data_IF_606754503789
#
_entry.id   IF_606754503789
#
_cell.length_a   1.000
_cell.length_b   1.000
_cell.length_c   1.000
_cell.angle_alpha   90.00
_cell.angle_beta   90.00
_cell.angle_gamma   90.00
#
_symmetry.space_group_name_H-M   'P 1'
#
loop_
_entity.id
_entity.type
_entity.pdbx_description
1 polymer ?
#
# COMPACT_ATOMS: atom_id res chain seq x y z
N UNK A 1 -17.29 9.88 6.44
CA UNK A 1 -17.25 9.68 4.77
C UNK A 1 -16.35 8.87 4.59
N UNK A 2 -15.93 7.53 4.26
CA UNK A 2 -14.65 6.74 4.43
C UNK A 2 -13.92 7.19 2.76
N UNK A 3 -12.85 7.22 2.77
CA UNK A 3 -11.85 8.00 1.56
C UNK A 3 -13.04 6.93 0.19
N UNK A 4 -12.78 7.89 -1.05
CA UNK A 4 -13.53 7.07 -1.99
C UNK A 4 -12.57 5.95 -2.75
N UNK A 5 -12.87 4.96 -3.15
CA UNK A 5 -11.98 3.51 -3.23
C UNK A 5 -11.00 4.03 -4.71
N UNK A 6 -9.81 3.60 -5.15
CA UNK A 6 -8.75 3.67 -5.62
C UNK A 6 -8.74 3.29 -6.72
N UNK A 7 -8.88 3.87 -8.57
CA UNK A 7 -9.33 3.90 -9.27
C UNK A 7 -7.71 3.51 -9.79
N UNK A 8 -7.44 2.11 -10.46
CA UNK A 8 -6.08 1.64 -10.78
C UNK A 8 -5.94 2.59 -12.30
N UNK A 9 -6.86 2.81 -13.26
CA UNK A 9 -6.26 2.91 -13.69
C UNK A 9 -6.10 4.84 -14.28
N UNK A 10 -6.97 5.47 -13.47
CA UNK A 10 -7.44 7.05 -13.25
C UNK A 10 -5.84 7.28 -12.08
N UNK A 11 -5.67 6.62 -11.27
CA UNK A 11 -4.80 7.13 -10.47
C UNK A 11 -3.44 6.85 -9.85
N UNK A 12 -2.95 5.82 -11.04
CA UNK A 12 -1.74 5.15 -11.29
C UNK A 12 -1.53 4.25 -12.60
N UNK A 13 -2.53 5.02 -13.66
CA UNK A 13 -1.95 4.79 -15.14
C UNK A 13 -2.43 3.00 -15.25
N UNK A 14 -2.87 2.20 -14.49
CA UNK A 14 -3.37 1.11 -15.02
C UNK A 14 -2.39 -0.09 -14.16
N UNK A 15 -2.40 -0.87 -14.57
CA UNK A 15 -1.98 -2.35 -13.58
C UNK A 15 -0.34 -2.23 -13.58
N UNK A 16 0.01 -2.93 -12.59
CA UNK A 16 1.84 -3.59 -12.89
C UNK A 16 2.07 -2.62 -11.34
N UNK A 17 4.02 -3.23 -11.88
CA UNK A 17 4.97 -2.47 -11.12
C UNK A 17 5.16 -1.17 -11.24
N UNK A 18 4.89 -0.37 -10.01
CA UNK A 18 5.41 1.39 -10.40
C UNK A 18 6.32 1.66 -9.98
N UNK A 19 7.50 2.54 -10.42
CA UNK A 19 8.55 3.15 -9.74
C UNK A 19 9.06 4.35 -9.73
N UNK A 20 8.88 5.62 -9.53
CA UNK A 20 9.26 6.75 -9.59
C UNK A 20 10.47 6.84 -8.51
N UNK A 21 11.25 7.92 -8.57
CA UNK A 21 12.12 8.26 -7.30
C UNK A 21 11.34 8.37 -6.12
N UNK A 22 11.77 7.40 -5.38
CA UNK A 22 11.18 8.08 -3.42
C UNK A 22 9.61 7.52 -3.55
N UNK A 23 9.06 6.54 -4.67
CA UNK A 23 7.64 6.54 -4.54
C UNK A 23 7.77 5.05 -5.53
N UNK A 24 7.21 3.68 -5.28
CA UNK A 24 6.94 2.55 -5.74
C UNK A 24 5.54 2.06 -5.20
N UNK A 25 4.66 1.13 -5.76
CA UNK A 25 4.32 0.35 -5.70
C UNK A 25 3.66 -0.48 -7.13
N UNK A 26 2.49 -1.69 -6.33
CA UNK A 26 2.60 -2.65 -6.75
C UNK A 26 0.73 -2.77 -7.30
N UNK A 27 0.65 -1.93 -7.99
CA UNK A 27 -1.33 -2.10 -8.26
C UNK A 27 -1.82 -3.82 -9.57
N UNK A 28 -2.58 -3.91 -8.93
CA UNK A 28 -3.46 -5.36 -9.13
C UNK A 28 -4.71 -5.24 -9.42
N UNK A 29 -5.76 -4.04 -8.68
CA UNK A 29 -6.79 -3.96 -8.73
C UNK A 29 -7.07 -2.42 -8.66
N UNK A 30 -8.66 -2.08 -8.51
CA UNK A 30 -9.20 -0.93 -8.22
C UNK A 30 -9.48 -1.47 -6.97
N UNK A 31 -10.01 -0.26 -5.88
CA UNK A 31 -10.12 -0.81 -4.65
C UNK A 31 -9.77 0.09 -3.18
N UNK A 32 -8.91 -0.61 -2.44
CA UNK A 32 -8.50 0.52 -1.33
C UNK A 32 -7.11 0.18 -1.50
N UNK A 33 -5.94 1.14 -0.93
CA UNK A 33 -4.70 1.36 -1.28
C UNK A 33 -3.96 1.26 0.27
N UNK A 34 -3.04 0.37 0.61
CA UNK A 34 -2.19 0.15 1.28
C UNK A 34 -0.53 0.91 1.04
N UNK A 35 -0.64 2.50 2.38
CA UNK A 35 -0.05 3.20 2.04
C UNK A 35 1.30 2.56 3.31
N UNK A 36 2.84 2.77 2.91
CA UNK A 36 3.70 2.57 3.97
C UNK A 36 4.82 3.17 3.61
N UNK A 37 5.48 3.60 4.66
CA UNK A 37 6.73 4.66 4.34
C UNK A 37 7.73 3.13 5.04
N UNK A 38 8.57 2.50 4.04
CA UNK A 38 9.69 1.67 4.44
C UNK A 38 10.68 2.25 5.54
N UNK A 39 11.68 1.54 6.11
CA UNK A 39 12.17 1.86 6.82
C UNK A 39 14.07 2.40 6.23
N UNK A 40 13.69 1.58 4.58
CA UNK A 40 14.84 2.23 3.49
C UNK A 40 14.44 3.37 2.87
N UNK A 41 13.09 4.17 3.51
CA UNK A 41 13.27 5.30 3.01
C UNK A 41 11.82 5.22 1.83
N UNK A 42 11.36 6.28 1.32
CA UNK A 42 10.49 6.77 0.37
C UNK A 42 9.17 6.10 1.27
N UNK A 43 8.10 6.42 -0.07
CA UNK A 43 6.70 5.63 0.11
C UNK A 43 6.18 4.20 -1.06
N UNK A 44 5.75 3.31 -0.38
CA UNK A 44 5.22 1.90 -1.03
C UNK A 44 3.75 2.12 -0.94
N UNK A 45 3.32 1.67 -2.28
CA UNK A 45 1.70 1.68 -2.24
C UNK A 45 1.34 0.01 -2.79
N UNK A 46 0.38 -0.56 -2.06
CA UNK A 46 -0.18 -1.86 -2.73
C UNK A 46 -2.12 -1.96 -2.57
N UNK A 47 -2.45 -2.03 -4.05
CA UNK A 47 -3.59 -1.81 -3.54
C UNK A 47 -4.22 -3.45 -3.37
N UNK A 48 -4.90 -3.61 -2.24
CA UNK A 48 -5.32 -5.07 -1.94
C UNK A 48 -6.85 -4.58 -1.46
N UNK A 49 -7.43 -5.71 -1.45
CA UNK A 49 -8.89 -6.07 -0.76
C UNK A 49 -9.42 -4.98 0.20
N UNK A 50 -8.79 -5.08 1.51
CA UNK A 50 -9.32 -4.33 2.52
C UNK A 50 -7.72 -4.17 2.88
N UNK A 51 -7.69 -2.49 2.97
CA UNK A 51 -6.47 -2.37 3.03
C UNK A 51 -6.26 -2.04 5.06
N UNK A 52 -7.39 -2.10 5.45
CA UNK A 52 -7.64 -2.15 7.08
C UNK A 52 -6.90 -3.10 7.86
N UNK A 53 -7.34 -4.47 6.81
CA UNK A 53 -7.51 -5.63 7.33
C UNK A 53 -5.83 -5.54 7.27
N UNK A 54 -4.98 -5.48 6.06
CA UNK A 54 -3.72 -5.60 5.85
C UNK A 54 -3.10 -4.80 6.83
N UNK A 55 -3.28 -3.67 6.99
CA UNK A 55 -2.26 -2.21 7.83
C UNK A 55 -2.55 -3.02 9.16
N UNK A 56 -3.37 -4.12 10.29
CA UNK A 56 -3.08 -4.45 11.26
C UNK A 56 -2.67 -5.39 11.21
N UNK A 57 -3.06 -6.86 10.54
CA UNK A 57 -1.62 -7.67 10.18
C UNK A 57 0.29 -6.98 10.19
N UNK A 58 0.13 -6.10 9.03
CA UNK A 58 1.13 -5.25 8.76
C UNK A 58 1.71 -5.03 10.18
N UNK A 59 0.85 -4.23 11.12
CA UNK A 59 1.45 -3.91 12.33
C UNK A 59 1.63 -4.84 13.82
N UNK A 60 0.97 -6.36 13.55
CA UNK A 60 1.02 -7.09 14.38
C UNK A 60 2.18 -7.49 14.13
N UNK A 61 2.65 -7.47 12.47
CA UNK A 61 3.94 -8.09 12.17
C UNK A 61 5.19 -7.33 12.64
N UNK A 62 5.27 -6.29 12.13
CA UNK A 62 6.17 -5.32 13.04
C UNK A 62 6.29 -5.28 14.28
N UNK A 63 5.00 -5.14 15.28
CA UNK A 63 5.55 -5.17 16.82
C UNK A 63 6.19 -6.89 17.04
N UNK A 64 5.61 -7.63 16.66
CA UNK A 64 6.34 -9.09 16.88
C UNK A 64 8.17 -9.31 16.69
N UNK A 65 8.42 -8.72 15.36
CA UNK A 65 9.47 -8.55 15.21
C UNK A 65 10.64 -6.86 16.03
N UNK A 66 9.65 -6.23 16.28
CA UNK A 66 10.60 -5.57 17.61
C UNK A 66 10.48 -5.82 18.84
N UNK A 67 10.07 -7.07 19.02
CA UNK A 67 9.95 -8.24 20.45
C UNK A 67 11.44 -8.27 20.51
N UNK A 68 12.33 -8.64 21.71
CA UNK A 68 14.00 -9.00 21.91
C UNK A 68 13.68 -10.28 21.71
#
# INVERSE_FOLDING_TARGET
MPPAPTRALRDFGGWGYRMRPGRSGVILRSGEVLSLDPATGGTFVVTVADARTAASVLALLRSNLAAP
#
